data_IF_330108191428
#
_entry.id   IF_330108191428
#
_cell.length_a   1.000
_cell.length_b   1.000
_cell.length_c   1.000
_cell.angle_alpha   90.00
_cell.angle_beta   90.00
_cell.angle_gamma   90.00
#
_symmetry.space_group_name_H-M   'P 1'
#
loop_
_entity.id
_entity.type
_entity.pdbx_description
1 polymer ?
#
# COMPACT_ATOMS: atom_id res chain seq x y z
N UNK A 1 5.73 27.25 -9.79
CA UNK A 1 4.98 26.87 -9.07
C UNK A 1 5.36 27.13 -7.36
N UNK A 2 4.18 26.32 -6.23
CA UNK A 2 4.75 26.33 -5.50
C UNK A 2 5.46 25.37 -4.76
N UNK A 3 6.33 25.46 -4.95
CA UNK A 3 7.05 24.60 -4.20
C UNK A 3 7.29 24.37 -2.03
N UNK A 4 5.95 24.75 -1.41
CA UNK A 4 5.99 24.76 -0.14
C UNK A 4 5.01 23.44 -0.09
N UNK A 5 5.25 23.02 1.43
CA UNK A 5 4.04 21.64 1.30
C UNK A 5 2.62 22.35 1.65
N UNK A 6 1.25 22.02 1.62
CA UNK A 6 0.40 22.25 2.20
C UNK A 6 0.65 22.25 3.66
N UNK A 7 -0.57 22.82 4.24
CA UNK A 7 -0.85 22.16 6.05
C UNK A 7 -1.43 20.88 5.90
N UNK A 8 -2.20 20.59 5.02
CA UNK A 8 -2.81 19.16 5.29
C UNK A 8 -1.35 18.30 4.78
N UNK A 9 -0.31 18.31 3.73
CA UNK A 9 0.95 17.35 3.96
C UNK A 9 1.62 17.58 5.47
N UNK A 10 1.85 18.81 5.73
CA UNK A 10 2.31 18.76 7.19
C UNK A 10 1.74 18.00 7.85
N UNK A 11 0.75 18.00 8.65
CA UNK A 11 -0.23 17.65 9.26
C UNK A 11 0.17 16.09 9.27
N UNK A 12 -0.11 15.59 8.14
CA UNK A 12 -0.46 13.81 7.51
C UNK A 12 1.26 13.86 8.27
N UNK A 13 2.59 14.13 7.55
CA UNK A 13 4.09 13.75 8.22
C UNK A 13 3.72 13.73 9.34
N UNK A 14 3.52 15.08 10.54
CA UNK A 14 3.56 14.85 11.96
C UNK A 14 2.74 14.19 12.73
N UNK A 15 1.59 13.46 11.91
CA UNK A 15 0.83 12.28 12.56
C UNK A 15 1.40 11.45 12.45
N UNK A 16 1.98 10.95 10.60
CA UNK A 16 2.27 9.50 10.57
C UNK A 16 3.87 9.48 11.48
N UNK A 17 4.46 10.61 11.59
CA UNK A 17 6.10 9.88 12.49
C UNK A 17 5.87 10.31 14.10
N UNK A 18 4.35 10.46 14.51
CA UNK A 18 4.09 10.78 15.56
C UNK A 18 4.70 12.27 16.40
N UNK A 19 5.09 12.81 15.30
CA UNK A 19 6.56 14.43 16.26
C UNK A 19 7.82 13.44 16.32
N UNK A 20 7.95 12.27 16.05
CA UNK A 20 9.35 11.97 16.32
C UNK A 20 9.89 12.62 14.91
N UNK A 21 11.60 12.38 15.05
CA UNK A 21 12.67 12.94 13.83
C UNK A 21 12.82 11.34 13.17
N UNK A 22 12.60 11.48 11.61
CA UNK A 22 12.87 10.44 10.72
C UNK A 22 13.90 10.02 10.67
N UNK A 23 14.98 10.84 11.03
CA UNK A 23 16.37 10.49 10.84
C UNK A 23 17.01 9.35 12.23
N UNK A 24 17.06 10.09 13.50
CA UNK A 24 17.50 9.98 14.35
C UNK A 24 16.69 9.36 15.19
N UNK A 25 15.18 9.37 15.11
CA UNK A 25 14.10 8.72 16.29
C UNK A 25 13.45 9.41 17.15
N UNK A 26 14.44 10.91 17.63
CA UNK A 26 13.85 11.33 19.14
C UNK A 26 12.40 11.89 18.92
N UNK A 27 11.79 11.67 19.85
CA UNK A 27 10.85 12.65 20.14
C UNK A 27 10.91 14.28 20.11
N UNK A 28 10.52 14.60 19.15
CA UNK A 28 10.85 16.28 19.07
C UNK A 28 9.84 16.95 19.57
N UNK A 29 8.74 16.53 20.01
CA UNK A 29 7.50 17.72 19.94
C UNK A 29 7.06 18.54 19.00
N UNK A 30 6.77 19.83 19.33
CA UNK A 30 7.00 21.37 19.02
C UNK A 30 8.45 21.31 17.79
N UNK A 31 9.94 20.62 18.62
CA UNK A 31 11.26 20.85 17.81
C UNK A 31 11.52 20.23 16.77
N UNK A 32 10.30 20.22 15.90
CA UNK A 32 10.76 19.35 14.60
C UNK A 32 9.39 20.53 13.25
N UNK A 33 10.67 20.02 12.21
CA UNK A 33 10.50 20.98 11.01
C UNK A 33 10.30 19.88 9.57
N UNK A 34 9.68 20.26 8.59
CA UNK A 34 9.33 19.29 7.52
C UNK A 34 10.62 19.96 6.22
N UNK A 35 10.91 18.83 5.98
CA UNK A 35 12.77 19.20 4.83
C UNK A 35 12.11 18.94 3.67
N UNK A 36 12.89 19.44 2.93
CA UNK A 36 12.68 18.63 1.12
C UNK A 36 13.40 17.53 1.21
N UNK A 37 13.11 16.46 1.00
CA UNK A 37 13.98 15.46 0.48
C UNK A 37 15.11 15.64 -0.50
N UNK A 38 14.65 16.09 -1.77
CA UNK A 38 15.59 17.02 -2.58
C UNK A 38 15.17 18.39 -2.73
N UNK A 39 16.47 18.95 -1.93
CA UNK A 39 16.13 20.32 -1.99
C UNK A 39 15.11 21.33 -3.02
N UNK A 40 14.67 22.58 -2.98
CA UNK A 40 14.07 22.97 -3.74
C UNK A 40 14.68 23.45 -4.82
N UNK A 41 16.23 24.19 -4.97
CA UNK A 41 16.90 24.62 -5.81
C UNK A 41 17.63 23.69 -6.99
N UNK A 42 17.17 22.14 -6.74
CA UNK A 42 17.80 21.01 -7.69
C UNK A 42 15.85 20.80 -7.99
N UNK A 43 15.14 21.29 -7.93
CA UNK A 43 13.73 20.60 -8.57
C UNK A 43 12.68 20.05 -7.78
N UNK A 44 13.31 20.05 -6.47
CA UNK A 44 12.35 19.63 -5.32
C UNK A 44 10.93 20.30 -5.71
N UNK A 45 10.03 19.11 -5.84
CA UNK A 45 8.03 19.14 -5.51
C UNK A 45 8.31 19.39 -4.33
N UNK A 46 7.21 20.42 -3.49
CA UNK A 46 6.23 21.02 -2.69
C UNK A 46 5.30 19.53 -2.44
N UNK A 47 5.11 18.41 -2.20
CA UNK A 47 4.77 17.39 -2.52
C UNK A 47 5.09 16.48 -1.64
N UNK A 48 3.71 16.02 -0.90
CA UNK A 48 4.22 15.13 0.70
C UNK A 48 5.48 13.86 0.39
N UNK A 49 5.26 13.39 -1.08
CA UNK A 49 6.63 12.33 -1.27
C UNK A 49 8.16 12.85 -1.26
N UNK A 50 8.34 13.97 -1.51
CA UNK A 50 9.26 15.00 -0.81
C UNK A 50 9.71 15.70 0.42
N UNK A 51 8.59 15.30 1.40
CA UNK A 51 8.44 15.55 2.99
C UNK A 51 9.39 14.92 3.48
N UNK A 52 9.90 15.17 4.66
CA UNK A 52 10.56 14.60 5.68
C UNK A 52 10.54 15.24 7.08
N UNK A 53 10.05 14.78 8.50
CA UNK A 53 9.98 15.39 9.75
C UNK A 53 11.29 15.17 10.14
N UNK A 54 11.95 16.33 10.79
CA UNK A 54 13.44 16.32 10.92
C UNK A 54 13.14 17.38 12.40
N UNK A 55 13.92 16.81 13.44
CA UNK A 55 14.31 17.79 14.71
C UNK A 55 15.83 18.91 14.27
N UNK A 56 15.76 20.02 14.88
CA UNK A 56 16.29 20.90 13.91
C UNK A 56 17.95 20.61 13.90
N UNK A 57 18.31 19.45 15.31
CA UNK A 57 19.36 19.42 15.04
C UNK A 57 19.95 18.16 13.58
N UNK A 58 18.88 17.29 13.55
CA UNK A 58 19.57 16.63 11.91
C UNK A 58 18.81 17.64 11.04
N UNK A 59 17.87 18.48 10.82
CA UNK A 59 17.62 19.22 9.82
C UNK A 59 18.75 20.38 9.78
N UNK A 60 20.22 20.76 10.58
CA UNK A 60 20.69 21.45 10.24
C UNK A 60 22.05 20.12 9.34
N UNK A 61 21.81 19.05 9.90
CA UNK A 61 23.29 18.36 9.64
C UNK A 61 22.67 18.04 8.63
N UNK A 62 21.92 17.53 7.72
CA UNK A 62 21.25 17.06 6.37
C UNK A 62 22.12 17.81 5.38
N UNK A 63 22.47 18.73 5.08
CA UNK A 63 22.52 19.41 4.34
C UNK A 63 24.20 19.73 4.53
N UNK A 64 24.62 19.39 5.68
CA UNK A 64 26.17 20.03 5.83
C UNK A 64 27.31 19.44 5.27
N UNK A 65 27.31 18.21 4.22
CA UNK A 65 28.02 17.68 3.55
C UNK A 65 28.61 18.55 2.51
N UNK A 66 30.03 18.82 2.66
CA UNK A 66 30.93 19.47 1.97
C UNK A 66 31.72 18.42 0.95
N UNK A 67 31.49 18.64 -0.54
CA UNK A 67 32.30 18.05 -1.42
C UNK A 67 33.62 18.26 -1.60
N UNK A 68 33.93 19.28 -1.43
CA UNK A 68 35.19 19.67 -1.31
C UNK A 68 36.54 19.08 0.08
N UNK A 69 35.66 19.24 0.94
CA UNK A 69 36.28 18.42 2.35
C UNK A 69 35.49 17.32 2.78
N UNK A 70 35.34 16.26 1.99
CA UNK A 70 34.59 15.26 2.81
C UNK A 70 34.68 14.35 3.49
N UNK A 71 34.45 14.66 4.60
CA UNK A 71 34.54 14.42 6.30
C UNK A 71 32.91 13.73 6.50
N UNK A 72 32.94 12.37 6.80
CA UNK A 72 31.66 11.49 7.27
C UNK A 72 31.02 11.32 5.39
N UNK A 73 29.92 10.06 5.55
CA UNK A 73 29.33 10.44 4.16
C UNK A 73 27.75 11.14 4.00
N UNK A 74 27.94 11.52 2.98
CA UNK A 74 26.43 12.26 2.47
C UNK A 74 25.34 11.46 2.85
N UNK A 75 24.22 12.11 3.05
CA UNK A 75 22.78 11.31 3.57
C UNK A 75 22.29 11.22 1.83
N UNK A 76 22.11 9.70 1.35
CA UNK A 76 21.44 9.55 0.37
C UNK A 76 19.86 9.88 0.35
N UNK A 77 19.42 10.06 -0.97
CA UNK A 77 17.96 10.29 -1.45
C UNK A 77 17.35 9.44 -1.14
N UNK A 78 17.57 7.88 -1.56
CA UNK A 78 17.58 6.52 -0.85
C UNK A 78 17.50 6.26 0.58
N UNK A 79 18.47 6.88 1.02
CA UNK A 79 18.25 6.30 2.70
C UNK A 79 17.78 7.17 3.24
N UNK A 80 17.56 8.54 2.73
CA UNK A 80 16.59 9.90 3.58
C UNK A 80 14.65 9.45 3.22
N UNK A 81 14.80 8.62 2.29
CA UNK A 81 13.41 8.24 2.15
C UNK A 81 12.92 7.41 2.74
N UNK A 82 14.19 5.90 3.06
CA UNK A 82 14.03 4.64 3.75
C UNK A 82 13.37 5.05 5.25
N UNK A 83 14.41 5.81 6.07
CA UNK A 83 14.49 6.54 7.19
C UNK A 83 13.13 7.01 8.15
N UNK A 84 12.79 7.99 6.52
CA UNK A 84 10.96 8.43 7.06
C UNK A 84 9.99 7.13 6.73
N UNK A 85 10.09 6.24 6.04
CA UNK A 85 8.73 5.23 5.51
C UNK A 85 9.26 4.42 6.52
N UNK A 86 10.15 4.02 7.11
CA UNK A 86 10.20 3.11 8.14
C UNK A 86 10.10 3.83 9.85
N UNK A 87 10.38 4.61 9.72
CA UNK A 87 9.51 5.78 11.08
C UNK A 87 8.33 5.92 10.92
N UNK A 88 7.46 6.09 9.82
CA UNK A 88 6.27 6.33 9.63
C UNK A 88 5.54 4.73 10.14
N UNK A 89 6.30 3.60 9.48
CA UNK A 89 5.68 2.17 9.76
C UNK A 89 5.47 2.27 11.35
N UNK A 90 6.54 2.50 12.03
CA UNK A 90 6.99 2.45 13.25
C UNK A 90 5.61 3.11 13.59
N UNK A 91 5.33 4.19 13.54
CA UNK A 91 4.12 4.46 14.49
C UNK A 91 2.47 4.53 13.41
N UNK A 92 2.23 3.67 12.71
CA UNK A 92 1.55 3.67 11.86
C UNK A 92 0.80 1.96 11.70
N UNK A 93 1.88 1.17 11.84
CA UNK A 93 1.67 0.17 11.50
C UNK A 93 1.23 -0.79 12.75
N UNK A 94 0.43 -0.39 13.80
CA UNK A 94 -0.39 -0.31 14.86
C UNK A 94 -2.17 -0.52 14.61
N UNK A 95 -1.75 0.64 13.54
CA UNK A 95 -3.44 0.95 12.70
C UNK A 95 -4.04 0.49 11.84
N UNK A 96 -2.85 -0.61 11.31
CA UNK A 96 -3.85 -1.66 10.28
C UNK A 96 -4.35 -3.03 11.07
N UNK A 97 -5.13 -3.18 10.87
CA UNK A 97 -5.86 -4.59 11.35
C UNK A 97 -6.07 -5.61 10.48
N UNK A 98 -5.91 -6.94 11.34
CA UNK A 98 -5.45 -7.95 10.90
C UNK A 98 -6.44 -8.18 9.65
N UNK A 99 -6.47 -8.24 8.32
CA UNK A 99 -7.51 -8.04 7.16
C UNK A 99 -6.71 -9.89 6.66
N UNK A 100 -7.89 -10.53 6.67
CA UNK A 100 -7.99 -11.87 5.69
C UNK A 100 -8.60 -11.43 4.17
N UNK A 101 -7.81 -11.85 3.47
CA UNK A 101 -9.06 -11.93 1.57
C UNK A 101 -9.05 -12.82 1.16
N UNK A 102 -9.61 -13.58 0.62
CA UNK A 102 -9.50 -14.39 -0.26
C UNK A 102 -10.64 -14.57 -2.11
N UNK A 103 -10.01 -15.30 -3.14
CA UNK A 103 -11.03 -15.65 -4.43
C UNK A 103 -11.71 -16.79 -3.88
N UNK A 104 -12.99 -16.40 -4.23
CA UNK A 104 -13.94 -18.02 -4.17
C UNK A 104 -15.05 -18.26 -5.22
N UNK A 105 -15.30 -19.09 -5.26
CA UNK A 105 -16.20 -19.23 -6.53
C UNK A 105 -17.87 -19.84 -5.29
N UNK A 106 -17.49 -19.84 -3.99
CA UNK A 106 -19.22 -20.32 -3.32
C UNK A 106 -19.85 -19.36 -3.14
N UNK A 107 -20.84 -19.69 -3.33
CA UNK A 107 -22.11 -18.82 -2.62
C UNK A 107 -22.74 -19.19 -1.33
N UNK A 108 -23.21 -18.36 -0.62
CA UNK A 108 -24.18 -18.71 0.86
C UNK A 108 -25.05 -19.83 1.63
N UNK A 109 -25.38 -20.36 -0.13
CA UNK A 109 -26.51 -21.42 -0.19
C UNK A 109 -25.63 -22.77 -0.78
N UNK A 110 -24.16 -22.89 -0.76
CA UNK A 110 -23.65 -23.71 -1.49
C UNK A 110 -23.61 -24.50 -2.83
N UNK A 111 -24.40 -23.01 -3.42
CA UNK A 111 -24.02 -23.10 -5.13
C UNK A 111 -22.54 -22.31 -4.96
N UNK A 112 -21.99 -22.64 -5.90
CA UNK A 112 -21.04 -21.82 -6.98
C UNK A 112 -20.95 -21.08 -7.81
N UNK A 113 -20.85 -20.23 -8.12
CA UNK A 113 -20.46 -19.87 -9.34
C UNK A 113 -19.62 -20.42 -10.86
N UNK A 114 -20.23 -20.15 -11.68
CA UNK A 114 -19.48 -20.47 -12.98
C UNK A 114 -18.62 -19.11 -13.40
N UNK A 115 -17.10 -19.68 -13.61
CA UNK A 115 -16.57 -18.63 -14.50
C UNK A 115 -17.57 -17.75 -15.89
N UNK A 116 -17.54 -16.92 -16.32
CA UNK A 116 -16.27 -15.93 -16.05
C UNK A 116 -16.42 -15.17 -14.56
N UNK A 117 -17.47 -15.41 -13.81
CA UNK A 117 -17.40 -14.99 -12.45
C UNK A 117 -16.63 -15.82 -11.52
N UNK A 118 -15.98 -14.48 -10.64
CA UNK A 118 -15.41 -14.81 -10.04
C UNK A 118 -15.45 -13.88 -8.62
N UNK A 119 -15.48 -14.73 -7.14
CA UNK A 119 -15.63 -14.30 -6.38
C UNK A 119 -14.82 -13.69 -5.15
N UNK A 120 -14.55 -12.43 -4.41
CA UNK A 120 -13.67 -12.04 -3.40
C UNK A 120 -14.48 -11.70 -2.29
N UNK A 121 -13.94 -12.04 -1.23
CA UNK A 121 -14.16 -11.94 0.26
C UNK A 121 -12.64 -11.11 0.82
N UNK A 122 -13.21 -10.14 1.81
CA UNK A 122 -12.20 -9.49 2.33
C UNK A 122 -13.20 -8.85 3.52
N UNK A 123 -12.44 -9.74 5.18
CA UNK A 123 -12.81 -9.63 6.15
C UNK A 123 -12.21 -8.96 6.89
N UNK A 124 -12.08 -8.54 8.27
CA UNK A 124 -11.77 -7.67 9.35
C UNK A 124 -11.54 -8.48 10.52
N UNK A 125 -10.72 -9.21 10.95
CA UNK A 125 -11.13 -10.01 11.94
C UNK A 125 -10.52 -9.46 13.10
N UNK A 126 -9.84 -8.78 13.27
CA UNK A 126 -9.78 -7.85 14.36
C UNK A 126 -10.53 -7.24 15.08
N UNK A 127 -10.62 -6.46 16.20
CA UNK A 127 -11.73 -5.49 17.43
C UNK A 127 -11.11 -4.55 16.84
N UNK A 128 -10.06 -3.52 16.39
CA UNK A 128 -9.71 -2.37 16.58
C UNK A 128 -10.10 -1.48 15.85
N UNK A 129 -9.05 -0.70 14.98
CA UNK A 129 -10.18 0.81 14.42
C UNK A 129 -10.75 0.59 13.09
N UNK A 130 -11.56 1.05 12.41
CA UNK A 130 -12.67 0.74 11.05
C UNK A 130 -11.50 1.67 10.25
N UNK A 131 -11.15 0.84 9.26
CA UNK A 131 -10.50 1.31 7.66
C UNK A 131 -10.86 1.25 6.71
N UNK A 132 -10.32 1.94 5.71
CA UNK A 132 -10.68 2.18 4.32
C UNK A 132 -9.94 1.16 3.65
N UNK A 133 -10.16 0.59 2.67
CA UNK A 133 -9.19 -0.18 1.76
C UNK A 133 -9.27 -0.22 0.41
N UNK A 134 -8.75 -0.69 -0.52
CA UNK A 134 -8.68 -0.61 -1.82
C UNK A 134 -8.34 -2.27 -2.41
N UNK A 135 -8.81 -2.36 -3.58
CA UNK A 135 -8.19 -3.83 -3.82
C UNK A 135 -8.23 -3.65 -5.44
N UNK A 136 -6.96 -4.41 -5.86
CA UNK A 136 -6.55 -4.98 -7.02
C UNK A 136 -6.78 -6.31 -7.31
N UNK A 137 -7.47 -6.51 -8.69
CA UNK A 137 -7.27 -8.23 -9.19
C UNK A 137 -6.67 -8.10 -10.63
N UNK A 138 -5.87 -8.60 -10.51
CA UNK A 138 -4.87 -9.28 -11.34
C UNK A 138 -4.86 -10.19 -12.29
N UNK A 139 -5.39 -10.38 -13.62
CA UNK A 139 -5.28 -12.02 -14.27
C UNK A 139 -4.23 -12.51 -15.26
N UNK A 140 -3.79 -13.64 -14.59
CA UNK A 140 -2.90 -14.42 -15.84
C UNK A 140 -3.41 -15.50 -16.29
N UNK A 141 -3.28 -15.93 -17.36
CA UNK A 141 -4.10 -17.49 -18.13
C UNK A 141 -2.09 -17.57 -19.28
N UNK A 142 -2.16 -18.68 -18.61
CA UNK A 142 -0.41 -19.62 -18.40
C UNK A 142 0.34 -18.19 -18.41
N UNK A 143 1.44 -17.97 -18.94
CA UNK A 143 2.19 -16.58 -19.13
C UNK A 143 1.76 -15.23 -19.46
N UNK A 144 0.53 -15.35 -19.86
CA UNK A 144 -0.29 -14.28 -20.21
C UNK A 144 -0.46 -13.12 -19.23
N UNK A 145 0.23 -12.28 -18.98
CA UNK A 145 -0.27 -10.90 -17.97
C UNK A 145 -1.69 -10.61 -18.89
N UNK A 146 -2.95 -10.66 -18.76
CA UNK A 146 -4.41 -10.04 -18.96
C UNK A 146 -5.00 -8.63 -18.41
N UNK A 147 -3.82 -8.44 -17.45
CA UNK A 147 -3.78 -7.00 -16.87
C UNK A 147 -4.87 -6.96 -15.43
N UNK A 148 -5.15 -5.90 -15.15
CA UNK A 148 -6.08 -5.63 -13.90
C UNK A 148 -7.48 -5.27 -14.49
N UNK A 149 -8.34 -6.25 -13.73
CA UNK A 149 -9.71 -6.19 -13.54
C UNK A 149 -10.50 -5.00 -13.92
N UNK A 150 -10.74 -4.69 -14.80
CA UNK A 150 -11.33 -3.01 -15.63
C UNK A 150 -12.83 -2.48 -15.10
N UNK A 151 -13.29 -3.56 -14.18
CA UNK A 151 -14.67 -3.07 -13.42
C UNK A 151 -13.79 -2.04 -12.03
N UNK A 152 -14.74 -1.17 -12.20
CA UNK A 152 -14.19 0.47 -10.80
C UNK A 152 -13.82 0.03 -9.70
N UNK A 153 -14.11 -1.25 -9.11
CA UNK A 153 -14.63 -1.48 -7.79
C UNK A 153 -13.21 -2.40 -7.45
N UNK A 154 -12.24 -2.84 -8.52
CA UNK A 154 -11.14 -3.95 -8.68
C UNK A 154 -9.74 -3.28 -9.26
N UNK A 155 -9.67 -2.03 -9.46
CA UNK A 155 -9.02 -1.68 -10.04
C UNK A 155 -7.50 -0.80 -9.05
N UNK A 156 -7.92 -1.24 -7.86
CA UNK A 156 -6.82 -0.78 -6.87
C UNK A 156 -7.04 0.86 -6.39
N UNK A 157 -8.28 1.70 -6.90
CA UNK A 157 -8.77 3.32 -7.14
C UNK A 157 -9.87 3.49 -6.26
N UNK A 158 -10.88 2.30 -6.32
CA UNK A 158 -12.13 2.77 -5.45
C UNK A 158 -11.81 1.80 -4.02
N UNK A 159 -12.22 3.18 -2.93
CA UNK A 159 -11.89 2.79 -1.40
C UNK A 159 -13.42 2.51 -1.18
N UNK A 160 -13.12 1.20 -0.23
CA UNK A 160 -14.03 0.30 0.39
C UNK A 160 -14.06 0.62 1.99
N UNK A 161 -15.35 0.97 2.74
CA UNK A 161 -15.11 1.34 3.76
C UNK A 161 -15.19 -0.49 5.15
N UNK A 162 -14.62 -0.56 5.60
CA UNK A 162 -14.50 -1.86 6.16
C UNK A 162 -14.10 -1.46 7.81
N UNK A 163 -15.37 -2.15 8.95
CA UNK A 163 -15.71 -1.87 10.35
C UNK A 163 -14.76 -3.29 10.97
N UNK A 164 -15.07 -2.89 12.30
CA UNK A 164 -14.54 -4.21 12.97
C UNK A 164 -15.32 -5.25 12.87
N UNK A 165 -14.85 -6.66 12.93
CA UNK A 165 -15.55 -7.68 12.26
C UNK A 165 -16.67 -8.14 11.16
N UNK A 166 -16.57 -7.20 10.82
CA UNK A 166 -17.17 -7.31 9.23
C UNK A 166 -16.57 -7.73 7.74
N UNK A 167 -16.96 -8.42 7.16
CA UNK A 167 -16.52 -8.62 5.87
C UNK A 167 -17.25 -8.22 4.80
N UNK A 168 -16.56 -7.50 3.24
CA UNK A 168 -17.38 -7.53 2.42
C UNK A 168 -16.98 -8.50 1.31
N UNK A 169 -17.93 -8.89 0.89
CA UNK A 169 -18.45 -9.52 -0.45
C UNK A 169 -18.86 -9.23 -1.65
N UNK A 170 -17.62 -9.34 -2.58
CA UNK A 170 -17.73 -8.95 -3.70
C UNK A 170 -17.38 -10.05 -4.95
N UNK A 171 -17.61 -9.61 -6.24
CA UNK A 171 -17.13 -10.53 -7.06
C UNK A 171 -17.10 -9.34 -8.73
N UNK A 172 -16.31 -10.07 -9.61
CA UNK A 172 -16.00 -9.56 -10.86
C UNK A 172 -15.68 -10.68 -11.66
N UNK A 173 -15.81 -9.76 -13.29
CA UNK A 173 -15.69 -10.78 -13.79
C UNK A 173 -14.29 -10.80 -15.10
N UNK A 174 -13.85 -12.32 -15.16
CA UNK A 174 -12.64 -12.64 -16.01
C UNK A 174 -12.57 -12.38 -17.09
N UNK A 175 -11.38 -12.08 -18.27
CA UNK A 175 -11.57 -12.52 -19.53
C UNK A 175 -12.35 -13.57 -20.27
N UNK A 176 -13.65 -13.64 -21.23
CA UNK A 176 -14.70 -14.85 -21.49
C UNK A 176 -13.19 -15.65 -22.22
N UNK A 177 -12.36 -15.77 -22.92
CA UNK A 177 -11.25 -16.26 -23.39
C UNK A 177 -10.30 -17.07 -21.81
N UNK A 178 -10.76 -16.92 -20.67
CA UNK A 178 -10.33 -17.74 -19.57
C UNK A 178 -11.56 -19.10 -19.24
N UNK A 179 -11.87 -18.88 -19.68
CA UNK A 179 -13.76 -19.74 -19.44
C UNK A 179 -13.23 -21.05 -19.90
N UNK A 180 -12.87 -20.62 -22.12
CA UNK A 180 -12.71 -21.71 -22.77
C UNK A 180 -11.29 -22.50 -22.86
N UNK A 181 -10.66 -21.87 -21.86
CA UNK A 181 -8.99 -21.76 -22.25
C UNK A 181 -8.80 -23.12 -21.22
N UNK A 182 -8.24 -24.38 -20.91
CA UNK A 182 -7.24 -25.09 -20.48
C UNK A 182 -5.63 -24.80 -19.70
N UNK A 183 -5.44 -23.41 -19.46
CA UNK A 183 -4.39 -23.20 -19.42
C UNK A 183 -4.77 -22.48 -18.11
N UNK A 184 -3.06 -22.76 -17.19
CA UNK A 184 -3.48 -22.14 -16.03
C UNK A 184 -4.21 -20.97 -15.81
N UNK A 185 -4.95 -20.45 -15.35
CA UNK A 185 -5.94 -19.47 -14.61
C UNK A 185 -5.07 -19.01 -12.98
N UNK A 186 -4.36 -17.97 -13.05
CA UNK A 186 -3.81 -17.39 -12.11
C UNK A 186 -4.59 -15.82 -11.66
N UNK A 187 -4.89 -15.90 -10.33
CA UNK A 187 -5.60 -14.32 -9.84
C UNK A 187 -5.13 -13.49 -8.77
N UNK A 188 -4.02 -12.76 -8.72
CA UNK A 188 -3.14 -12.03 -8.34
C UNK A 188 -4.16 -10.46 -7.68
N UNK A 189 -4.05 -10.63 -6.21
CA UNK A 189 -4.49 -9.51 -5.45
C UNK A 189 -3.96 -8.77 -4.86
N UNK A 190 -4.07 -7.18 -4.73
CA UNK A 190 -3.50 -6.67 -4.60
C UNK A 190 -4.43 -5.83 -3.25
N UNK A 191 -3.93 -5.75 -2.35
CA UNK A 191 -5.11 -5.04 -1.27
C UNK A 191 -4.04 -4.66 -0.51
N UNK A 192 -5.02 -3.05 -0.09
CA UNK A 192 -4.08 -1.40 0.23
C UNK A 192 -5.09 -1.17 1.20
N UNK A 193 -4.72 -0.91 2.82
CA UNK A 193 -5.01 -0.23 3.81
C UNK A 193 -5.05 0.73 3.86
N UNK A 194 -6.00 1.91 4.32
CA UNK A 194 -5.87 2.84 4.31
C UNK A 194 -6.26 3.54 6.08
N UNK A 195 -5.26 3.87 6.77
CA UNK A 195 -5.10 3.99 8.47
C UNK A 195 -6.48 5.28 8.40
N UNK A 196 -6.68 5.12 9.79
CA UNK A 196 -7.59 6.95 9.80
C UNK A 196 -6.52 7.94 10.17
N UNK A 197 -5.51 7.96 9.62
CA UNK A 197 -4.49 9.19 9.47
C UNK A 197 -4.38 9.34 7.60
N UNK A 198 -5.06 8.66 6.67
CA UNK A 198 -4.86 8.55 5.46
C UNK A 198 -3.89 7.90 5.15
N UNK A 199 -2.51 7.29 5.63
CA UNK A 199 -1.20 6.36 5.28
C UNK A 199 -2.29 4.97 4.71
N UNK A 200 -1.46 5.43 3.22
CA UNK A 200 -1.67 3.89 2.85
C UNK A 200 -0.64 2.85 3.14
N UNK A 201 -1.07 1.63 3.16
CA UNK A 201 -0.43 0.23 3.88
C UNK A 201 -0.84 -1.07 3.00
N UNK A 202 0.33 -0.82 1.97
CA UNK A 202 0.33 -2.22 0.73
C UNK A 202 0.57 -3.12 1.43
N UNK A 203 -0.42 -4.44 1.49
CA UNK A 203 0.28 -5.98 1.70
C UNK A 203 0.67 -6.60 0.59
N UNK A 204 1.32 -7.13 1.05
CA UNK A 204 2.43 -8.08 -0.32
C UNK A 204 0.94 -8.61 -0.92
N UNK A 205 1.55 -9.10 -2.28
CA UNK A 205 0.63 -9.56 -3.30
C UNK A 205 0.20 -11.10 -2.62
N UNK A 206 -0.85 -11.31 -3.00
CA UNK A 206 -1.67 -13.21 -2.88
C UNK A 206 -2.00 -13.52 -4.38
N UNK A 207 -1.48 -14.73 -4.78
CA UNK A 207 -2.19 -14.76 -5.80
C UNK A 207 -2.95 -16.81 -5.68
N UNK A 208 -4.26 -16.23 -6.41
CA UNK A 208 -4.84 -18.06 -6.35
C UNK A 208 -5.19 -18.02 -7.93
N UNK A 209 -4.77 -19.89 -7.81
CA UNK A 209 -4.83 -20.62 -8.86
C UNK A 209 -5.79 -21.15 -8.84
N UNK A 210 -6.78 -21.40 -10.07
CA UNK A 210 -8.29 -22.09 -10.41
C UNK A 210 -7.99 -23.85 -10.42
N UNK A 211 -8.45 -24.08 -10.02
CA UNK A 211 -8.45 -25.83 -10.30
C UNK A 211 -10.36 -26.15 -11.16
N UNK A 212 -9.92 -26.21 -12.18
CA UNK A 212 -11.13 -26.43 -12.74
C UNK A 212 -11.89 -27.76 -12.81
N UNK A 213 -11.71 -28.71 -12.36
CA UNK A 213 -12.35 -29.86 -11.95
C UNK A 213 -12.73 -30.01 -10.78
N UNK A 214 -12.90 -29.12 -9.87
CA UNK A 214 -13.73 -28.82 -8.76
C UNK A 214 -14.08 -27.56 -8.43
N UNK A 215 -14.18 -26.47 -9.69
CA UNK A 215 -14.64 -25.11 -9.43
C UNK A 215 -14.65 -24.06 -8.45
N UNK A 216 -13.12 -24.49 -7.74
CA UNK A 216 -12.19 -23.76 -6.86
C UNK A 216 -10.84 -22.97 -6.81
N UNK A 217 -10.88 -22.20 -6.14
CA UNK A 217 -9.59 -22.06 -6.16
C UNK A 217 -8.37 -22.29 -4.88
N UNK A 218 -6.80 -22.38 -4.94
CA UNK A 218 -5.98 -22.70 -3.63
C UNK A 218 -4.89 -20.76 -4.08
N UNK A 219 -4.91 -20.89 -2.72
CA UNK A 219 -3.39 -20.04 -2.53
C UNK A 219 -2.16 -20.26 -2.85
N UNK A 220 -1.67 -20.05 -3.82
CA UNK A 220 -0.23 -20.31 -4.59
C UNK A 220 0.60 -19.23 -4.15
N UNK A 221 1.64 -19.45 -3.78
CA UNK A 221 2.97 -18.82 -3.14
C UNK A 221 3.62 -17.14 -4.56
N UNK A 222 3.02 -16.46 -4.55
CA UNK A 222 3.67 -15.34 -5.48
C UNK A 222 4.69 -14.24 -5.07
N UNK A 223 6.16 -14.13 -6.25
CA UNK A 223 7.18 -13.98 -5.79
C UNK A 223 6.42 -11.96 -5.89
N UNK A 224 7.08 -11.50 -6.05
CA UNK A 224 7.13 -9.81 -6.67
C UNK A 224 7.75 -10.24 -8.06
N UNK A 225 7.55 -10.30 -8.83
CA UNK A 225 8.36 -9.80 -10.12
C UNK A 225 9.20 -8.47 -10.35
N UNK A 226 10.64 -9.06 -10.54
CA UNK A 226 11.21 -8.09 -10.18
C UNK A 226 11.53 -6.97 -11.48
#
# INVERSE_FOLDING_TARGET
MNNNFSEDDKIKCLLWCDRHCCLCGKACGTNIAIHHITPKEEGGSGNINNAIPLCFDCHSEIEKYNAKHPLGTKYKTKEIKSRRDQNYEKYTSHLVPPIHFNITQDLPNGQKRPLPDVGIDVTHLGDSLPVKFSVAAQVFLGDKNLGIVKTSQYTGERLWNLNPRHGVRGHFQVPSKVVDSTEHLEIRVFVTIIDQYERKHPLLPLAWVYMRDVNSWYLEPCGNDT
#
